data_IF_806528689728
#
_entry.id   IF_806528689728
#
_cell.length_a   1.000
_cell.length_b   1.000
_cell.length_c   1.000
_cell.angle_alpha   90.00
_cell.angle_beta   90.00
_cell.angle_gamma   90.00
#
_symmetry.space_group_name_H-M   'P 1'
#
loop_
_entity.id
_entity.type
_entity.pdbx_description
1 polymer ?
#
# COMPACT_ATOMS: atom_id res chain seq x y z
N UNK A 1 1.96 19.72 -25.63
CA UNK A 1 2.09 18.32 -25.11
C UNK A 1 2.99 18.33 -23.65
N UNK A 2 2.97 17.76 -22.35
CA UNK A 2 3.98 17.10 -21.79
C UNK A 2 4.33 15.85 -22.28
N UNK A 3 5.92 15.77 -22.51
CA UNK A 3 6.13 14.15 -22.84
C UNK A 3 5.89 13.37 -22.16
N UNK A 4 5.00 11.87 -22.08
CA UNK A 4 4.64 10.94 -21.23
C UNK A 4 6.37 10.43 -20.66
N UNK A 5 6.39 10.11 -19.23
CA UNK A 5 7.66 9.34 -18.83
C UNK A 5 7.57 8.09 -19.10
N UNK A 6 8.65 7.55 -19.90
CA UNK A 6 8.89 6.46 -20.16
C UNK A 6 8.88 6.00 -18.46
N UNK A 7 8.01 4.40 -19.18
CA UNK A 7 7.11 3.31 -17.91
C UNK A 7 8.49 2.49 -17.46
N UNK A 8 9.11 2.58 -15.80
CA UNK A 8 9.98 1.37 -15.85
C UNK A 8 9.77 -0.17 -15.81
N UNK A 9 10.24 -0.83 -16.54
CA UNK A 9 9.58 -2.09 -16.60
C UNK A 9 10.47 -3.36 -15.05
N UNK A 10 11.53 -2.91 -15.03
CA UNK A 10 11.77 -3.69 -13.55
C UNK A 10 13.03 -3.12 -12.71
N UNK A 11 13.17 -3.74 -11.56
CA UNK A 11 14.18 -3.32 -10.67
C UNK A 11 13.27 -2.31 -9.09
N UNK A 12 14.28 -1.47 -8.91
CA UNK A 12 13.93 -0.61 -8.10
C UNK A 12 13.14 0.58 -8.27
N UNK A 13 12.87 0.80 -9.50
CA UNK A 13 12.36 2.17 -10.24
C UNK A 13 10.54 1.91 -10.84
N UNK A 14 10.34 0.41 -10.94
CA UNK A 14 8.85 -0.32 -10.76
C UNK A 14 8.21 0.62 -10.13
N UNK A 15 7.00 1.09 -10.68
CA UNK A 15 5.97 2.53 -10.03
C UNK A 15 6.57 3.48 -9.69
N UNK A 16 7.60 3.82 -9.36
CA UNK A 16 7.91 4.98 -9.63
C UNK A 16 7.36 6.33 -10.29
N UNK A 17 6.94 5.97 -11.09
CA UNK A 17 5.86 7.27 -12.32
C UNK A 17 4.74 7.07 -11.54
N UNK A 18 3.90 8.45 -10.75
CA UNK A 18 2.65 8.00 -10.50
C UNK A 18 1.69 8.44 -11.50
N UNK A 19 0.75 7.24 -11.75
CA UNK A 19 -0.61 7.49 -12.06
C UNK A 19 -1.27 8.70 -12.14
N UNK A 20 -1.12 9.72 -11.31
CA UNK A 20 -2.23 10.35 -10.95
C UNK A 20 -1.58 11.52 -12.29
N UNK A 21 -2.37 12.13 -13.13
CA UNK A 21 -2.49 13.91 -13.82
C UNK A 21 -1.51 15.05 -12.90
N UNK A 22 -0.08 14.83 -12.98
CA UNK A 22 0.50 15.92 -12.33
C UNK A 22 1.18 16.64 -13.84
N UNK A 23 0.74 18.17 -13.32
CA UNK A 23 1.54 18.92 -14.30
C UNK A 23 2.93 18.82 -14.69
N UNK A 24 3.50 18.40 -13.84
CA UNK A 24 4.97 18.60 -13.87
C UNK A 24 5.46 17.46 -12.67
N UNK A 25 6.20 16.51 -13.17
CA UNK A 25 6.87 15.51 -12.28
C UNK A 25 8.54 15.16 -12.78
N UNK A 26 9.30 15.12 -12.20
CA UNK A 26 10.60 14.69 -12.20
C UNK A 26 10.81 13.28 -11.54
N UNK A 27 11.18 12.45 -12.44
CA UNK A 27 11.69 11.06 -11.23
C UNK A 27 12.94 10.73 -11.96
N UNK A 28 14.12 10.65 -10.45
CA UNK A 28 15.31 10.07 -11.11
C UNK A 28 15.78 9.04 -10.20
N UNK A 29 16.27 7.75 -10.73
CA UNK A 29 16.21 6.59 -10.57
C UNK A 29 17.98 6.35 -10.58
N UNK A 30 18.55 6.40 -9.39
CA UNK A 30 20.06 6.08 -9.03
C UNK A 30 20.39 5.06 -8.37
N UNK A 31 21.07 4.07 -9.68
CA UNK A 31 21.41 2.90 -9.38
C UNK A 31 22.55 2.62 -8.66
N UNK A 32 22.38 1.81 -7.22
CA UNK A 32 23.76 1.99 -6.67
C UNK A 32 24.27 0.37 -7.07
N UNK A 33 25.36 0.00 -7.41
CA UNK A 33 25.77 -1.22 -7.80
C UNK A 33 26.31 -2.07 -6.73
N UNK A 34 26.89 -1.36 -5.74
CA UNK A 34 27.82 -1.71 -4.73
C UNK A 34 27.22 -1.46 -3.35
N UNK A 35 26.16 -2.62 -2.39
CA UNK A 35 25.54 -2.40 -1.41
C UNK A 35 26.43 -3.55 -0.38
N UNK A 36 26.33 -2.93 0.70
CA UNK A 36 26.88 -3.30 1.95
C UNK A 36 25.79 -5.01 2.01
N UNK A 37 24.95 -4.97 1.94
CA UNK A 37 24.22 -6.24 1.80
C UNK A 37 23.59 -6.64 0.71
N UNK A 38 23.81 -7.65 0.04
CA UNK A 38 23.12 -8.81 -0.80
C UNK A 38 21.34 -8.78 -1.21
N UNK A 39 21.21 -8.30 -2.49
CA UNK A 39 19.87 -8.14 -2.58
C UNK A 39 19.10 -8.38 -3.83
N UNK A 40 18.35 -9.22 -3.60
CA UNK A 40 17.20 -9.77 -4.44
C UNK A 40 16.12 -9.40 -5.14
N UNK A 41 15.17 -10.19 -5.80
CA UNK A 41 13.74 -9.98 -6.28
C UNK A 41 13.13 -10.29 -5.03
N UNK A 42 12.04 -9.08 -3.90
CA UNK A 42 11.18 -9.67 -3.21
C UNK A 42 9.59 -9.08 -4.37
N UNK A 43 8.83 -10.28 -4.01
CA UNK A 43 7.37 -9.62 -4.38
C UNK A 43 6.95 -8.16 -4.74
N UNK A 44 6.55 -7.27 -5.74
CA UNK A 44 6.53 -6.72 -6.60
C UNK A 44 7.61 -5.88 -6.64
N UNK A 45 8.95 -6.71 -6.10
CA UNK A 45 10.02 -5.39 -6.38
C UNK A 45 10.35 -3.82 -5.91
N UNK A 46 10.59 -3.23 -6.57
CA UNK A 46 10.43 -1.60 -6.25
C UNK A 46 8.76 -1.20 -6.08
N UNK A 47 7.91 -1.93 -6.36
CA UNK A 47 6.49 -1.19 -6.38
C UNK A 47 6.18 -0.71 -5.11
N UNK A 48 7.06 -2.07 -4.44
CA UNK A 48 5.61 -1.86 -2.87
C UNK A 48 6.30 -0.57 -1.81
N UNK A 49 7.94 -0.40 -2.12
CA UNK A 49 8.35 1.30 -1.72
C UNK A 49 7.84 2.78 -2.52
N UNK A 50 7.78 2.51 -3.76
CA UNK A 50 7.22 3.36 -4.42
C UNK A 50 6.03 3.57 -4.62
N UNK A 51 5.25 2.80 -4.18
CA UNK A 51 3.39 3.18 -4.20
C UNK A 51 3.49 3.09 -2.45
N UNK A 52 4.02 2.88 -1.79
CA UNK A 52 4.17 3.13 -0.65
C UNK A 52 4.18 5.01 -0.18
N UNK A 53 5.73 5.21 -0.90
CA UNK A 53 5.51 6.89 -0.86
C UNK A 53 5.14 7.63 -1.13
N UNK A 54 4.22 7.14 -2.75
CA UNK A 54 3.24 8.22 -3.68
C UNK A 54 2.25 7.79 -3.12
N UNK A 55 1.44 7.24 -2.61
CA UNK A 55 -0.18 7.08 -1.99
C UNK A 55 -0.29 7.68 -0.71
N UNK A 56 0.96 7.88 0.40
CA UNK A 56 0.93 8.25 1.39
C UNK A 56 0.94 9.51 1.26
N UNK A 57 1.78 10.09 0.21
CA UNK A 57 2.36 11.44 -0.07
C UNK A 57 0.90 11.98 -0.65
N UNK A 58 0.02 11.16 -1.81
CA UNK A 58 -1.16 11.82 -2.09
C UNK A 58 -2.27 11.73 -1.38
N UNK A 59 -2.17 11.20 0.06
CA UNK A 59 -2.83 11.53 1.15
C UNK A 59 -2.75 12.76 2.36
N UNK A 60 -1.31 13.03 2.06
CA UNK A 60 -1.06 14.57 2.56
C UNK A 60 -1.28 15.51 1.47
N UNK A 61 -1.12 15.35 0.52
CA UNK A 61 -1.95 16.12 -0.52
C UNK A 61 -3.36 16.49 -0.23
N UNK A 62 -4.16 14.82 -0.02
CA UNK A 62 -5.31 15.59 -0.20
C UNK A 62 -5.69 16.01 1.35
N UNK A 63 -5.07 16.17 2.02
CA UNK A 63 -5.12 16.69 3.88
C UNK A 63 -4.79 18.21 3.16
N UNK A 64 -3.36 18.27 2.83
CA UNK A 64 -3.08 19.85 2.60
C UNK A 64 -4.23 20.81 1.72
N UNK A 65 -4.84 19.98 0.69
CA UNK A 65 -6.05 20.77 -0.14
C UNK A 65 -7.53 20.90 0.74
N UNK A 66 -7.20 20.48 2.30
CA UNK A 66 -8.61 19.83 2.71
C UNK A 66 -9.90 19.50 1.83
N UNK A 67 -9.18 18.21 1.35
CA UNK A 67 -10.27 17.14 0.50
C UNK A 67 -10.29 15.96 1.21
N UNK A 68 -11.03 14.92 0.97
CA UNK A 68 -11.36 13.53 0.75
C UNK A 68 -10.41 13.13 0.10
N UNK A 69 -9.70 11.91 1.11
CA UNK A 69 -8.43 11.16 0.00
C UNK A 69 -8.85 10.53 -1.24
N UNK A 70 -9.87 9.80 -1.22
CA UNK A 70 -10.40 9.02 -2.27
C UNK A 70 -11.38 10.09 -3.51
N UNK A 71 -12.09 11.08 -2.98
CA UNK A 71 -12.22 12.00 -4.00
C UNK A 71 -10.88 12.91 -4.43
N UNK A 72 -9.87 13.22 -3.94
CA UNK A 72 -8.49 13.73 -4.50
C UNK A 72 -7.98 12.98 -5.19
N UNK A 73 -8.00 11.44 -5.09
CA UNK A 73 -7.43 10.68 -6.13
C UNK A 73 -8.13 10.29 -6.67
N UNK A 74 -9.39 10.77 -7.12
CA UNK A 74 -10.48 10.63 -8.42
C UNK A 74 -10.34 11.52 -9.03
N UNK A 75 -9.95 13.15 -8.19
CA UNK A 75 -9.77 14.12 -9.87
C UNK A 75 -8.78 13.98 -10.16
N UNK A 76 -7.45 13.11 -9.93
CA UNK A 76 -5.86 13.27 -10.44
C UNK A 76 -5.70 12.20 -11.31
N UNK A 77 -7.13 11.14 -11.54
CA UNK A 77 -7.16 9.97 -12.49
C UNK A 77 -7.45 10.21 -13.89
N UNK A 78 -7.20 9.90 -14.70
CA UNK A 78 -7.87 10.37 -16.34
C UNK A 78 -8.06 8.64 -16.80
N UNK A 79 -7.64 7.76 -15.83
CA UNK A 79 -7.72 6.05 -16.43
C UNK A 79 -9.34 5.61 -16.19
N UNK A 80 -10.36 5.21 -16.65
CA UNK A 80 -11.32 5.16 -16.01
C UNK A 80 -11.20 3.86 -15.41
N UNK A 81 -10.45 2.99 -15.18
CA UNK A 81 -10.55 1.43 -15.19
C UNK A 81 -9.68 1.52 -13.91
N UNK A 82 -8.89 3.03 -13.18
CA UNK A 82 -8.54 2.99 -12.42
C UNK A 82 -9.48 3.62 -11.41
N UNK A 83 -10.29 4.50 -11.61
CA UNK A 83 -11.65 5.42 -11.08
C UNK A 83 -12.61 4.12 -11.19
N UNK A 84 -12.86 3.24 -11.62
CA UNK A 84 -13.76 2.47 -10.81
C UNK A 84 -13.19 1.29 -10.39
N UNK A 85 -12.15 0.60 -10.04
CA UNK A 85 -11.63 -0.09 -8.68
C UNK A 85 -11.40 0.74 -7.52
N UNK A 86 -11.01 2.42 -7.32
CA UNK A 86 -11.30 3.03 -6.26
C UNK A 86 -12.38 3.38 -6.06
N UNK A 87 -13.76 3.67 -7.10
CA UNK A 87 -14.93 3.65 -6.13
C UNK A 87 -15.77 2.70 -6.05
N UNK A 88 -15.12 1.25 -6.58
CA UNK A 88 -15.90 -0.45 -5.98
C UNK A 88 -14.97 0.01 -4.70
N UNK A 89 -14.16 -0.32 -3.95
CA UNK A 89 -13.24 0.00 -3.02
C UNK A 89 -13.62 0.75 -2.04
N UNK A 90 -13.89 2.18 -2.48
CA UNK A 90 -14.68 2.73 -1.13
C UNK A 90 -16.09 2.81 -0.74
N UNK A 91 -17.00 2.70 -2.26
CA UNK A 91 -18.08 2.29 -1.53
C UNK A 91 -18.18 0.70 -0.96
N UNK A 92 -17.30 0.21 -1.38
CA UNK A 92 -17.74 -1.73 -0.92
C UNK A 92 -17.23 -1.34 0.58
N UNK A 93 -16.52 -0.72 1.18
CA UNK A 93 -16.26 -0.50 2.41
C UNK A 93 -16.93 0.45 3.01
N UNK A 94 -17.60 1.50 2.71
CA UNK A 94 -18.70 2.12 2.80
C UNK A 94 -17.81 3.30 3.76
N UNK A 95 -17.08 3.82 2.59
CA UNK A 95 -16.10 4.79 2.69
C UNK A 95 -16.47 6.22 3.74
N UNK A 96 -18.52 6.83 3.49
CA UNK A 96 -18.45 7.72 3.79
C UNK A 96 -18.97 7.53 5.28
N UNK A 97 -19.52 6.49 5.56
CA UNK A 97 -20.16 5.96 6.67
C UNK A 97 -18.64 5.55 7.88
N UNK A 98 -18.04 5.82 8.09
CA UNK A 98 -17.07 5.23 8.92
C UNK A 98 -17.10 6.16 10.01
N UNK A 99 -17.28 5.41 11.07
CA UNK A 99 -17.45 5.52 12.44
C UNK A 99 -16.36 6.07 13.24
N UNK A 100 -15.96 7.68 12.56
CA UNK A 100 -14.39 7.90 13.91
C UNK A 100 -14.36 7.97 15.30
N UNK A 101 -13.41 6.79 15.90
CA UNK A 101 -13.38 7.17 17.56
C UNK A 101 -12.03 7.86 17.51
N UNK A 102 -11.67 7.99 19.33
CA UNK A 102 -10.02 8.23 19.53
C UNK A 102 -9.34 6.47 19.27
N UNK A 103 -7.93 6.81 18.50
CA UNK A 103 -7.51 5.95 18.23
C UNK A 103 -7.72 5.26 16.95
N UNK A 104 -8.36 5.20 15.99
CA UNK A 104 -9.55 4.70 15.19
C UNK A 104 -9.31 5.71 13.97
N UNK A 105 -8.73 4.83 12.95
CA UNK A 105 -8.31 5.41 11.95
C UNK A 105 -8.57 4.29 10.17
N UNK A 106 -9.29 5.59 9.26
CA UNK A 106 -8.96 4.73 7.96
C UNK A 106 -8.24 5.01 6.85
N UNK A 107 -7.34 4.67 5.98
CA UNK A 107 -6.85 4.71 5.06
C UNK A 107 -6.71 4.39 3.76
N UNK A 108 -6.60 4.71 2.60
CA UNK A 108 -7.40 4.54 1.19
C UNK A 108 -5.76 4.64 0.63
N UNK A 109 -5.54 3.46 -0.56
CA UNK A 109 -4.36 3.81 -1.45
C UNK A 109 -5.11 2.50 -2.71
N UNK A 110 -4.09 3.80 -4.03
CA UNK A 110 -4.31 2.69 -5.29
C UNK A 110 -3.24 2.26 -5.95
N UNK A 111 -2.83 1.16 -6.77
CA UNK A 111 -1.77 1.83 -7.90
C UNK A 111 -2.52 0.57 -8.85
N UNK A 112 -1.82 0.55 -10.08
CA UNK A 112 -1.77 -0.44 -11.44
C UNK A 112 -0.47 -0.95 -11.12
N UNK A 113 -0.56 -2.20 -11.10
CA UNK A 113 1.22 -2.79 -10.99
C UNK A 113 2.10 -2.94 -11.83
N UNK A 114 3.49 -2.19 -11.86
CA UNK A 114 3.96 -2.15 -13.11
C UNK A 114 3.62 -0.52 -14.19
N UNK A 115 2.21 -0.53 -14.08
CA UNK A 115 1.76 0.66 -14.41
C UNK A 115 1.23 0.56 -15.83
N UNK A 116 0.79 -1.33 -15.80
CA UNK A 116 0.81 -2.06 -17.49
C UNK A 116 -0.08 -3.33 -17.08
N UNK A 117 0.22 -3.48 -15.64
CA UNK A 117 -0.95 -5.32 -15.46
C UNK A 117 -2.24 -4.33 -14.17
N UNK A 118 -2.43 -5.61 -13.79
CA UNK A 118 -3.63 -5.21 -12.92
C UNK A 118 -3.85 -4.32 -11.94
N UNK A 119 -4.88 -3.54 -11.53
CA UNK A 119 -5.53 -2.60 -10.27
C UNK A 119 -5.52 -2.83 -9.50
N UNK A 120 -5.08 -2.27 -8.44
CA UNK A 120 -5.64 -2.60 -7.07
C UNK A 120 -5.93 -1.29 -6.24
N UNK A 121 -7.36 -1.03 -5.38
CA UNK A 121 -7.41 -0.25 -4.47
C UNK A 121 -7.78 -0.59 -3.21
N UNK A 122 -7.24 -0.41 -2.14
CA UNK A 122 -7.28 -1.04 -0.73
C UNK A 122 -7.68 -0.05 0.33
N UNK A 123 -8.82 -0.41 0.96
CA UNK A 123 -9.18 0.71 2.12
C UNK A 123 -9.02 -0.15 3.45
N UNK A 124 -8.79 0.29 4.57
CA UNK A 124 -8.60 -0.24 5.41
C UNK A 124 -9.03 0.59 7.10
N UNK A 125 -9.70 -0.27 7.85
CA UNK A 125 -9.67 0.42 9.21
C UNK A 125 -8.39 0.09 9.93
N UNK A 126 -7.57 1.06 10.72
CA UNK A 126 -6.77 0.52 11.88
C UNK A 126 -7.64 0.82 12.90
N UNK A 127 -7.02 0.20 14.83
CA UNK A 127 -7.08 0.76 15.87
C UNK A 127 -5.72 1.04 16.57
N UNK A 128 -5.19 1.97 16.48
CA UNK A 128 -4.14 2.36 17.96
C UNK A 128 -4.00 2.75 18.88
N UNK A 129 -3.72 1.43 20.01
CA UNK A 129 -3.25 1.40 20.82
C UNK A 129 -2.06 3.05 21.66
N UNK A 130 -2.45 3.39 21.81
CA UNK A 130 -1.51 4.94 21.75
C UNK A 130 -0.27 4.68 23.19
N UNK A 131 -0.65 3.86 24.17
CA UNK A 131 0.51 3.85 25.32
C UNK A 131 1.53 2.82 24.69
N UNK A 132 1.11 1.48 23.99
CA UNK A 132 2.06 0.32 23.60
C UNK A 132 2.48 0.70 21.92
N UNK A 133 1.95 1.62 21.10
CA UNK A 133 1.91 1.65 19.80
C UNK A 133 1.52 0.58 18.75
N UNK A 134 0.81 -0.23 19.29
CA UNK A 134 0.26 -1.63 19.12
C UNK A 134 -0.67 -0.81 17.68
N UNK A 135 -0.84 -1.81 16.80
CA UNK A 135 -1.62 -1.02 15.71
C UNK A 135 -2.52 -2.67 15.05
N UNK A 136 -3.48 -2.57 15.41
CA UNK A 136 -4.80 -3.56 14.97
C UNK A 136 -5.37 -3.36 13.58
N UNK A 137 -5.06 -4.28 12.92
CA UNK A 137 -6.05 -4.04 11.53
C UNK A 137 -7.36 -4.67 11.67
N UNK A 138 -8.63 -3.60 11.62
CA UNK A 138 -9.72 -3.93 11.88
C UNK A 138 -10.45 -4.94 10.40
N UNK A 139 -10.64 -3.67 9.45
CA UNK A 139 -11.50 -4.32 8.45
C UNK A 139 -10.83 -4.25 7.19
N UNK A 140 -10.04 -5.05 6.08
CA UNK A 140 -9.99 -4.40 4.88
C UNK A 140 -10.68 -4.84 3.70
N UNK A 141 -10.98 -3.69 2.67
CA UNK A 141 -11.73 -4.19 1.89
C UNK A 141 -11.03 -3.71 0.17
N UNK A 142 -10.76 -4.22 -0.75
CA UNK A 142 -10.27 -4.45 -1.84
C UNK A 142 -10.58 -4.52 -2.80
N UNK A 143 -10.72 -3.57 -4.16
CA UNK A 143 -11.80 -3.96 -5.67
C UNK A 143 -9.83 -4.12 -6.55
N UNK A 144 -10.58 -5.33 -7.32
CA UNK A 144 -9.20 -5.50 -8.16
C UNK A 144 -9.52 -5.62 -9.84
N UNK A 145 -9.18 -5.22 -10.42
CA UNK A 145 -9.41 -5.16 -12.23
C UNK A 145 -8.03 -6.43 -12.65
N UNK A 146 -8.23 -7.05 -12.98
CA UNK A 146 -7.35 -8.08 -13.63
C UNK A 146 -7.36 -8.50 -15.21
N UNK A 147 -7.72 -7.55 -15.47
CA UNK A 147 -8.81 -7.79 -16.83
C UNK A 147 -9.95 -8.66 -16.95
N UNK A 148 -9.96 -9.88 -17.98
CA UNK A 148 -10.91 -10.77 -18.11
C UNK A 148 -10.51 -11.92 -16.76
N UNK A 149 -11.31 -12.06 -16.45
CA UNK A 149 -11.29 -13.30 -15.05
C UNK A 149 -11.51 -14.09 -15.26
N UNK A 150 -9.77 -14.93 -15.40
CA UNK A 150 -10.13 -16.80 -15.74
C UNK A 150 -10.52 -17.28 -14.48
N UNK A 151 -9.81 -17.23 -13.10
CA UNK A 151 -10.37 -17.66 -12.06
C UNK A 151 -10.41 -16.39 -10.88
N UNK A 152 -11.63 -15.87 -11.02
CA UNK A 152 -11.97 -15.01 -9.61
C UNK A 152 -11.57 -15.26 -8.27
N UNK A 153 -11.99 -16.51 -7.59
CA UNK A 153 -11.51 -17.23 -6.55
C UNK A 153 -9.92 -16.93 -6.74
N UNK A 154 -8.86 -17.73 -7.58
CA UNK A 154 -7.80 -17.21 -7.44
C UNK A 154 -7.30 -16.25 -7.72
N UNK A 155 -7.80 -15.31 -8.05
CA UNK A 155 -7.65 -13.43 -8.04
C UNK A 155 -7.85 -12.74 -6.66
N UNK A 156 -8.81 -13.46 -5.83
CA UNK A 156 -9.06 -12.83 -4.53
C UNK A 156 -8.07 -13.70 -3.71
N UNK A 157 -7.83 -15.21 -3.93
CA UNK A 157 -6.87 -15.47 -2.51
C UNK A 157 -5.31 -14.45 -3.15
N UNK A 158 -4.91 -14.10 -4.20
CA UNK A 158 -3.37 -13.68 -4.85
C UNK A 158 -3.66 -12.21 -4.05
N UNK A 159 -5.13 -11.17 -4.14
CA UNK A 159 -4.97 -10.26 -3.69
C UNK A 159 -4.99 -10.17 -1.73
N UNK A 160 -5.74 -11.24 -1.05
CA UNK A 160 -5.74 -11.45 0.33
C UNK A 160 -4.43 -11.83 0.76
N UNK A 161 -3.69 -12.79 -0.17
CA UNK A 161 -2.63 -13.04 0.27
C UNK A 161 -1.41 -11.87 0.61
N UNK A 162 -1.65 -10.99 -0.68
CA UNK A 162 -0.63 -9.85 -0.96
C UNK A 162 -0.88 -8.69 -0.03
N UNK A 163 -2.01 -8.45 0.63
CA UNK A 163 -2.90 -7.95 1.26
C UNK A 163 -1.93 -8.37 2.82
N UNK A 164 -2.04 -9.64 3.45
CA UNK A 164 -1.57 -10.28 4.67
C UNK A 164 -0.05 -9.69 4.74
N UNK A 165 0.92 -10.13 3.83
CA UNK A 165 2.13 -10.54 3.26
C UNK A 165 2.73 -8.83 3.95
N UNK A 166 1.97 -7.77 3.10
CA UNK A 166 2.22 -6.40 3.40
C UNK A 166 2.09 -6.08 4.60
N UNK A 167 1.08 -5.86 5.10
CA UNK A 167 0.83 -5.83 6.87
C UNK A 167 1.75 -5.88 7.26
N UNK A 168 2.55 -7.56 7.23
CA UNK A 168 3.40 -8.02 7.99
C UNK A 168 4.89 -6.92 7.55
N UNK A 169 5.11 -7.00 6.26
CA UNK A 169 6.27 -6.05 6.19
C UNK A 169 5.74 -4.57 6.46
N UNK A 170 4.95 -4.12 6.14
CA UNK A 170 4.74 -2.49 7.03
C UNK A 170 4.91 -2.53 8.38
N UNK A 171 4.51 -3.24 8.99
CA UNK A 171 3.90 -3.09 10.46
C UNK A 171 5.35 -4.23 11.19
N UNK A 172 6.05 -5.12 10.80
CA UNK A 172 7.14 -6.12 11.54
C UNK A 172 8.66 -5.94 10.93
N UNK A 173 8.20 -6.81 9.59
CA UNK A 173 9.59 -6.98 9.14
C UNK A 173 10.90 -6.20 9.01
N UNK A 174 11.86 -6.68 9.46
CA UNK A 174 12.98 -5.71 9.19
C UNK A 174 14.13 -6.69 8.96
N UNK A 175 15.23 -6.65 8.19
CA UNK A 175 16.71 -7.28 8.57
C UNK A 175 17.56 -6.17 9.34
N UNK A 176 18.14 -7.10 9.98
CA UNK A 176 19.10 -6.40 11.24
C UNK A 176 20.25 -7.02 10.67
N UNK A 177 21.31 -5.81 11.02
CA UNK A 177 22.65 -6.15 10.70
C UNK A 177 23.76 -5.49 12.13
N UNK A 178 24.80 -5.85 11.72
CA UNK A 178 26.04 -4.92 12.55
C UNK A 178 27.00 -4.95 11.46
N UNK A 179 27.93 -4.51 11.48
CA UNK A 179 29.39 -3.93 11.19
C UNK A 179 30.39 -4.66 9.95
N UNK A 180 29.73 -6.55 10.56
CA UNK A 180 30.27 -7.86 9.90
C UNK A 180 29.22 -8.74 9.02
N UNK A 181 27.90 -8.49 9.80
CA UNK A 181 26.88 -9.67 9.65
C UNK A 181 25.33 -9.08 9.74
N UNK A 182 24.46 -10.26 8.91
CA UNK A 182 22.70 -10.68 9.12
C UNK A 182 23.10 -10.62 10.66
N UNK A 183 22.03 -10.05 11.94
CA UNK A 183 21.75 -10.66 13.09
C UNK A 183 20.19 -11.63 13.19
N UNK A 184 19.35 -10.56 11.78
CA UNK A 184 18.44 -11.78 12.05
C UNK A 184 18.15 -12.69 11.01
N UNK A 185 19.08 -14.22 11.67
CA UNK A 185 18.92 -15.20 11.18
C UNK A 185 18.10 -16.15 10.97
N UNK A 186 17.00 -16.21 11.69
CA UNK A 186 16.03 -17.02 12.45
C UNK A 186 14.80 -16.43 12.58
N UNK A 187 13.39 -17.57 12.82
CA UNK A 187 12.43 -16.47 13.44
C UNK A 187 12.24 -16.13 14.38
N UNK A 188 12.92 -16.23 15.24
CA UNK A 188 12.68 -15.49 16.56
C UNK A 188 13.34 -14.52 16.59
N UNK A 189 14.26 -13.32 15.70
CA UNK A 189 14.63 -12.60 15.44
C UNK A 189 14.24 -12.04 14.31
N UNK A 190 13.44 -12.16 13.49
CA UNK A 190 12.95 -11.72 12.28
C UNK A 190 11.83 -11.84 12.64
N UNK A 191 10.78 -10.96 12.95
CA UNK A 191 9.38 -10.82 13.25
C UNK A 191 8.78 -10.44 12.23
N UNK A 192 7.78 -11.26 12.25
CA UNK A 192 6.88 -11.68 11.55
C UNK A 192 4.89 -11.76 11.77
N UNK A 193 4.37 -11.04 10.72
CA UNK A 193 2.84 -11.41 11.45
C UNK A 193 2.33 -12.68 11.91
N UNK A 194 1.32 -13.02 13.04
CA UNK A 194 0.68 -14.24 13.45
C UNK A 194 -0.98 -13.83 13.55
N UNK A 195 -1.72 -14.68 13.64
CA UNK A 195 -3.02 -14.58 13.27
C UNK A 195 -3.67 -13.88 14.34
N UNK A 196 -3.15 -13.48 15.35
CA UNK A 196 -3.64 -11.69 15.91
C UNK A 196 -3.33 -10.74 15.19
N UNK A 197 -2.80 -10.71 14.46
CA UNK A 197 -2.13 -9.02 13.44
C UNK A 197 -2.81 -9.15 11.93
N UNK A 198 -3.72 -10.42 11.93
CA UNK A 198 -4.43 -11.08 10.33
C UNK A 198 -5.86 -9.90 11.02
N UNK A 199 -6.35 -8.81 9.62
CA UNK A 199 -7.77 -8.26 9.42
C UNK A 199 -8.48 -9.38 10.11
N UNK A 200 -9.79 -8.89 11.30
CA UNK A 200 -10.84 -9.45 11.75
C UNK A 200 -11.65 -9.37 10.65
N UNK A 201 -11.87 -8.94 9.19
CA UNK A 201 -12.21 -9.01 8.05
C UNK A 201 -11.46 -8.70 6.93
N UNK A 202 -11.76 -9.41 5.77
CA UNK A 202 -11.15 -8.96 4.55
C UNK A 202 -12.27 -9.42 3.45
N UNK A 203 -12.47 -8.18 2.35
CA UNK A 203 -13.09 -9.02 1.15
C UNK A 203 -12.55 -8.09 0.14
N UNK A 204 -12.62 -9.18 -0.94
CA UNK A 204 -11.90 -8.65 -2.36
C UNK A 204 -13.00 -8.21 -3.59
N UNK A 205 -13.38 -7.20 -3.85
CA UNK A 205 -14.02 -6.96 -5.04
C UNK A 205 -13.37 -7.68 -6.02
N UNK A 206 -13.84 -8.31 -7.18
CA UNK A 206 -12.93 -8.82 -8.69
C UNK A 206 -14.58 -7.86 -9.53
N UNK A 207 -13.37 -6.87 -10.02
CA UNK A 207 -14.01 -6.27 -11.41
C UNK A 207 -13.56 -7.45 -12.57
N UNK A 208 -14.46 -7.99 -13.02
CA UNK A 208 -14.90 -8.53 -14.54
C UNK A 208 -14.59 -7.94 -15.42
N UNK A 209 -13.80 -8.10 -16.80
CA UNK A 209 -14.11 -7.27 -17.75
C UNK A 209 -14.03 -8.39 -18.82
N UNK A 210 -15.15 -8.91 -19.04
CA UNK A 210 -14.76 -9.96 -20.59
C UNK A 210 -14.46 -9.42 -21.61
N UNK A 211 -14.01 -10.10 -22.24
CA UNK A 211 -12.91 -9.17 -23.48
C UNK A 211 -11.80 -8.68 -23.67
N UNK A 212 -11.02 -8.64 -22.97
CA UNK A 212 -9.82 -7.25 -22.46
C UNK A 212 -8.95 -8.94 -22.15
N UNK A 213 -7.82 -7.80 -22.50
CA UNK A 213 -6.36 -8.93 -22.50
C UNK A 213 -6.58 -9.15 -20.87
N UNK A 214 -6.00 -10.50 -20.39
CA UNK A 214 -5.46 -10.69 -19.38
C UNK A 214 -4.09 -10.16 -18.55
N UNK A 215 -4.19 -9.81 -17.11
CA UNK A 215 -3.35 -8.96 -16.26
C UNK A 215 -2.83 -9.58 -15.18
N UNK A 216 -1.96 -10.06 -14.91
CA UNK A 216 -1.07 -10.47 -13.67
C UNK A 216 -1.41 -9.98 -12.15
N UNK A 217 -2.31 -10.68 -11.40
CA UNK A 217 -2.67 -10.10 -10.36
C UNK A 217 -1.60 -10.31 -9.38
N UNK A 218 -0.65 -11.13 -9.24
CA UNK A 218 -0.34 -11.56 -8.31
C UNK A 218 1.17 -10.67 -7.50
N UNK A 219 1.19 -9.60 -7.68
CA UNK A 219 2.00 -8.60 -6.94
C UNK A 219 1.15 -7.35 -7.01
N UNK A 220 -0.07 -7.40 -7.31
CA UNK A 220 -1.27 -5.98 -7.41
C UNK A 220 -1.06 -5.07 -6.27
N UNK A 221 -1.40 -6.22 -5.05
CA UNK A 221 -1.69 -5.94 -3.79
C UNK A 221 -0.73 -4.76 -2.78
N UNK A 222 0.50 -5.24 -3.16
CA UNK A 222 1.61 -5.28 -2.38
C UNK A 222 1.88 -3.59 -1.92
N UNK A 223 1.38 -2.72 -2.92
CA UNK A 223 2.10 -1.47 -2.83
C UNK A 223 0.89 -0.20 -1.88
N UNK A 224 -0.48 -0.75 -2.62
CA UNK A 224 -1.69 -0.55 -2.05
C UNK A 224 -2.16 -0.45 -0.27
N UNK A 225 -1.77 -2.17 -0.28
CA UNK A 225 -1.87 -2.51 1.32
C UNK A 225 -0.77 -1.99 2.36
N UNK A 226 0.37 -1.37 1.89
CA UNK A 226 1.38 -0.89 2.21
C UNK A 226 1.20 0.79 2.79
N UNK A 227 0.61 1.52 1.85
CA UNK A 227 -0.13 2.60 1.88
C UNK A 227 -1.17 3.22 2.40
N UNK A 228 -2.25 2.11 2.60
CA UNK A 228 -3.57 2.00 3.30
C UNK A 228 -2.94 2.03 4.54
N UNK A 229 -2.73 1.34 5.32
CA UNK A 229 -2.15 0.96 6.21
C UNK A 229 -1.65 2.57 6.96
N UNK A 230 -0.29 2.71 6.49
CA UNK A 230 0.49 3.68 6.59
C UNK A 230 -0.78 5.22 6.79
N UNK A 231 -1.19 5.49 6.06
CA UNK A 231 -2.87 6.76 6.11
C UNK A 231 -4.11 5.98 7.01
N UNK A 232 -3.95 4.73 7.11
CA UNK A 232 -5.11 4.60 8.31
C UNK A 232 -4.00 4.70 9.97
N UNK A 233 -2.97 4.58 10.26
CA UNK A 233 -2.13 5.06 11.34
C UNK A 233 -2.29 6.48 11.38
N UNK A 234 -1.97 6.95 9.87
CA UNK A 234 -2.09 8.76 10.55
C UNK A 234 -3.15 9.32 10.07
N UNK A 235 -4.48 8.90 10.25
CA UNK A 235 -5.90 9.46 10.17
C UNK A 235 -6.09 8.83 11.79
N UNK A 236 -5.52 7.50 12.12
CA UNK A 236 -5.96 7.18 13.28
C UNK A 236 -5.00 8.17 14.81
N UNK A 237 -4.25 8.68 14.26
CA UNK A 237 -3.27 9.64 15.16
C UNK A 237 -2.67 10.81 15.34
N UNK A 238 -3.05 11.21 13.66
CA UNK A 238 -2.20 12.66 13.50
C UNK A 238 -0.69 12.74 13.26
N UNK A 239 -0.16 11.16 13.42
CA UNK A 239 1.12 11.17 12.84
C UNK A 239 1.26 10.86 11.85
N UNK A 240 1.87 11.11 10.79
CA UNK A 240 2.76 11.12 9.27
C UNK A 240 3.86 10.06 9.61
N UNK A 241 4.60 8.73 9.77
CA UNK A 241 5.21 8.29 9.58
C UNK A 241 5.53 7.77 8.31
N UNK A 242 6.70 7.40 7.65
CA UNK A 242 7.80 7.68 6.68
C UNK A 242 8.20 6.82 6.43
N UNK A 243 8.64 5.93 7.56
CA UNK A 243 9.65 4.99 7.32
C UNK A 243 9.10 4.03 7.85
N UNK A 244 9.24 2.49 7.09
CA UNK A 244 8.70 1.52 7.74
C UNK A 244 9.95 0.15 8.09
N UNK A 245 9.81 -0.39 9.11
CA UNK A 245 8.33 -1.04 9.39
C UNK A 245 7.51 -0.22 10.76
N UNK A 246 6.66 0.03 10.40
CA UNK A 246 5.27 0.80 11.62
C UNK A 246 5.23 -0.16 13.05
N UNK A 247 7.06 -0.59 13.84
CA UNK A 247 6.68 -1.47 14.76
C UNK A 247 5.90 -0.51 16.40
N UNK A 248 5.75 -1.30 16.92
CA UNK A 248 5.42 -0.66 18.34
C UNK A 248 6.47 -0.24 19.00
N UNK A 249 6.94 -0.29 19.55
CA UNK A 249 8.09 0.76 19.85
C UNK A 249 8.73 2.32 18.72
N UNK A 250 8.22 2.27 17.58
CA UNK A 250 8.45 3.35 16.83
C UNK A 250 7.49 4.16 16.64
N UNK A 251 6.31 3.57 16.64
CA UNK A 251 4.70 3.85 16.50
C UNK A 251 4.66 4.57 18.16
N UNK A 252 5.17 3.85 18.98
CA UNK A 252 4.81 4.97 20.56
C UNK A 252 6.22 5.90 20.51
N UNK A 253 7.37 6.02 20.07
CA UNK A 253 8.04 6.78 20.17
C UNK A 253 7.66 8.20 19.05
N UNK A 254 6.86 7.94 18.26
CA UNK A 254 6.14 9.24 17.40
C UNK A 254 5.27 9.43 17.81
N UNK A 255 4.22 8.95 18.62
CA UNK A 255 3.27 9.39 19.64
C UNK A 255 3.60 10.27 20.83
N UNK A 256 4.80 10.28 21.23
CA UNK A 256 5.32 10.96 22.28
C UNK A 256 5.80 12.30 22.24
N UNK A 257 6.14 12.37 20.80
CA UNK A 257 6.56 13.32 20.56
C UNK A 257 5.71 14.59 20.30
N UNK A 258 5.01 14.60 20.47
CA UNK A 258 3.53 15.42 20.06
C UNK A 258 3.01 15.99 21.53
#
# INVERSE_FOLDING_TARGET
PPRPLPQPEGGGDRNAIPLYSVPRAKVTHRFIPEMPLRVSALRALGAYMNVFSIESFMDELAAAANADPVEFRLRHLDDARAADVVRAAAQRFGWTNFARARGRGRGFAFARYKNLAAYCAVAMEVEVVRESGEIRVGRVVAAVDSGEAVNPDGIRNQIEGGIVQSISWTMLESVTWDTRRITSRDWGRYPMIRFAHVPASMEVEVIDRPGTPFLGTGEAAQGPAAAALANAVADATGVRMREIPLDPPRVRAALTRI
#
